data_IF_746526817488
#
_entry.id   IF_746526817488
#
_cell.length_a   1.000
_cell.length_b   1.000
_cell.length_c   1.000
_cell.angle_alpha   90.00
_cell.angle_beta   90.00
_cell.angle_gamma   90.00
#
_symmetry.space_group_name_H-M   'P 1'
#
loop_
_entity.id
_entity.type
_entity.pdbx_description
1 polymer ?
#
# COMPACT_ATOMS: atom_id res chain seq x y z
N UNK A 1 1.42 2.60 17.55
CA UNK A 1 2.82 3.15 16.99
C UNK A 1 2.35 3.61 15.62
N UNK A 2 2.78 3.50 14.28
CA UNK A 2 2.83 3.70 13.13
C UNK A 2 3.41 2.27 12.09
N UNK A 3 1.78 2.06 11.83
CA UNK A 3 2.38 0.75 11.13
C UNK A 3 1.90 0.50 9.73
N UNK A 4 3.05 -0.02 8.93
CA UNK A 4 3.14 0.37 7.51
C UNK A 4 2.30 -1.18 7.11
N UNK A 5 1.02 -0.54 6.65
CA UNK A 5 -0.39 -1.95 6.02
C UNK A 5 0.03 -2.34 4.92
N UNK A 6 0.46 -3.06 3.98
CA UNK A 6 1.18 -3.59 2.31
C UNK A 6 0.10 -4.45 1.95
N UNK A 7 -0.71 -3.67 1.17
CA UNK A 7 -1.90 -4.50 0.43
C UNK A 7 -0.66 -5.40 -0.54
N UNK A 8 -0.73 -6.18 -0.61
CA UNK A 8 -0.48 -7.15 -2.10
C UNK A 8 -1.01 -8.47 -2.51
N UNK A 9 -2.43 -7.89 -2.72
CA UNK A 9 -3.58 -8.66 -3.59
C UNK A 9 -3.25 -8.23 -4.95
N UNK A 10 -4.08 -9.08 -5.86
CA UNK A 10 -3.61 -8.83 -7.02
C UNK A 10 -2.68 -9.76 -7.79
N UNK A 11 -2.85 -10.42 -9.02
CA UNK A 11 -1.86 -11.31 -10.13
C UNK A 11 -1.25 -10.15 -10.79
N UNK A 12 -1.46 -9.20 -11.23
CA UNK A 12 -1.26 -7.64 -12.23
C UNK A 12 -1.08 -8.73 -13.75
N UNK A 13 -2.44 -8.89 -14.03
CA UNK A 13 -2.53 -9.62 -14.94
C UNK A 13 -2.07 -8.50 -16.67
N UNK A 14 -2.09 -7.15 -16.77
CA UNK A 14 -1.96 -6.68 -17.24
C UNK A 14 -0.46 -6.57 -18.10
N UNK A 15 0.80 -7.00 -16.96
CA UNK A 15 2.20 -7.12 -17.63
C UNK A 15 2.36 -8.87 -17.88
N UNK A 16 1.15 -9.20 -18.07
CA UNK A 16 1.36 -10.90 -18.67
C UNK A 16 2.33 -10.82 -20.06
N UNK A 17 3.34 -11.48 -20.41
CA UNK A 17 4.09 -13.21 -19.94
C UNK A 17 4.87 -13.11 -18.67
N UNK A 18 5.19 -11.54 -18.16
CA UNK A 18 6.03 -11.17 -17.24
C UNK A 18 5.91 -11.54 -15.78
N UNK A 19 4.27 -11.35 -15.41
CA UNK A 19 3.46 -11.47 -14.13
C UNK A 19 2.28 -12.64 -14.90
N UNK A 20 2.43 -13.35 -13.61
CA UNK A 20 1.33 -14.31 -13.70
C UNK A 20 0.67 -14.91 -12.41
N UNK A 21 -0.04 -15.87 -12.07
CA UNK A 21 -0.49 -16.28 -10.42
C UNK A 21 0.90 -17.08 -9.53
N UNK A 22 1.57 -17.30 -10.39
CA UNK A 22 3.26 -18.01 -9.46
C UNK A 22 4.17 -16.90 -9.53
N UNK A 23 3.84 -15.89 -10.05
CA UNK A 23 4.93 -14.67 -10.06
C UNK A 23 4.11 -13.15 -10.31
N UNK A 24 3.35 -12.86 -9.10
CA UNK A 24 2.64 -11.38 -9.17
C UNK A 24 3.81 -10.56 -9.45
N UNK A 25 2.77 -9.02 -10.09
CA UNK A 25 3.85 -7.75 -10.31
C UNK A 25 4.87 -7.64 -9.70
N UNK A 26 4.23 -7.12 -8.44
CA UNK A 26 4.72 -6.88 -7.12
C UNK A 26 6.03 -7.64 -6.91
N UNK A 27 6.57 -8.44 -7.30
CA UNK A 27 7.17 -9.27 -6.87
C UNK A 27 8.54 -10.01 -7.93
N UNK A 28 8.33 -9.02 -8.82
CA UNK A 28 9.21 -9.00 -10.06
C UNK A 28 10.51 -7.86 -9.57
N UNK A 29 11.41 -8.21 -9.49
CA UNK A 29 12.80 -7.38 -9.43
C UNK A 29 13.10 -6.79 -10.88
N UNK A 30 12.16 -5.58 -11.17
CA UNK A 30 12.32 -4.58 -12.11
C UNK A 30 12.99 -3.54 -12.17
N UNK A 31 13.41 -3.23 -11.29
CA UNK A 31 13.84 -1.74 -10.87
C UNK A 31 15.37 -1.87 -9.70
N UNK A 32 16.66 -1.65 -10.62
CA UNK A 32 17.84 -2.39 -9.58
C UNK A 32 18.33 -3.41 -9.27
N UNK A 33 17.49 -4.48 -9.69
CA UNK A 33 17.55 -5.88 -8.72
C UNK A 33 16.49 -5.55 -7.56
N UNK A 34 15.49 -4.96 -7.72
CA UNK A 34 14.66 -4.86 -6.24
C UNK A 34 13.34 -5.25 -6.82
N UNK A 35 12.63 -5.87 -5.87
CA UNK A 35 10.47 -5.92 -6.85
C UNK A 35 10.00 -4.41 -5.77
N UNK A 36 8.54 -4.49 -6.50
CA UNK A 36 8.10 -2.96 -5.93
C UNK A 36 7.39 -3.59 -4.52
N UNK A 37 7.18 -4.27 -4.31
CA UNK A 37 7.05 -4.69 -3.06
C UNK A 37 8.47 -4.37 -1.58
N UNK A 38 9.45 -4.91 -2.44
CA UNK A 38 10.92 -4.33 -1.44
C UNK A 38 10.92 -3.14 -1.73
N UNK A 39 10.61 -2.19 -2.69
CA UNK A 39 10.89 -0.69 -2.64
C UNK A 39 9.69 -0.06 -1.68
N UNK A 40 8.51 -1.16 -1.97
CA UNK A 40 7.74 -0.35 -0.88
C UNK A 40 8.24 -0.66 0.81
N UNK A 41 8.32 -1.60 1.44
CA UNK A 41 8.91 -1.44 2.51
C UNK A 41 9.54 -0.98 2.52
N UNK A 42 10.87 -1.04 2.10
CA UNK A 42 12.19 0.30 2.04
C UNK A 42 11.56 1.82 2.35
N UNK A 43 10.89 1.87 1.16
CA UNK A 43 10.58 3.39 1.37
C UNK A 43 9.42 3.80 2.38
N UNK A 44 8.86 3.25 2.99
CA UNK A 44 8.46 3.30 4.08
C UNK A 44 8.61 2.98 5.89
N UNK A 45 9.76 2.40 5.60
CA UNK A 45 10.80 2.12 7.19
C UNK A 45 10.99 3.48 7.50
N UNK A 46 11.25 4.26 7.15
CA UNK A 46 11.68 5.87 7.63
C UNK A 46 10.69 6.20 8.43
N UNK A 47 9.19 6.14 7.76
CA UNK A 47 8.39 6.81 8.62
C UNK A 47 7.17 5.83 9.46
N UNK A 48 7.45 4.40 9.39
CA UNK A 48 6.88 3.37 9.91
C UNK A 48 7.72 2.75 11.06
N UNK A 49 7.32 1.83 12.12
CA UNK A 49 8.00 1.06 13.24
C UNK A 49 7.49 -0.31 12.91
N UNK A 50 6.75 -0.91 12.13
CA UNK A 50 6.31 -2.15 11.90
C UNK A 50 5.59 -2.80 10.93
N UNK A 51 5.31 -3.54 9.99
CA UNK A 51 4.98 -4.24 8.75
C UNK A 51 3.93 -5.34 9.01
N UNK A 52 2.77 -4.97 8.65
CA UNK A 52 1.22 -5.79 8.03
C UNK A 52 1.24 -5.58 7.16
N UNK A 53 1.61 -7.21 6.38
CA UNK A 53 1.68 -7.71 5.11
C UNK A 53 -0.21 -8.37 4.95
N UNK A 54 -0.60 -7.67 4.13
CA UNK A 54 -2.24 -8.76 3.87
C UNK A 54 -1.86 -8.96 2.90
N UNK A 55 -2.55 -9.93 2.29
CA UNK A 55 -2.91 -10.50 0.90
C UNK A 55 -3.50 -12.21 1.17
N UNK A 56 -3.28 -12.75 -0.40
CA UNK A 56 -4.10 -14.16 -0.23
C UNK A 56 -2.59 -14.65 0.28
N UNK A 57 -2.05 -16.22 0.24
CA UNK A 57 -1.81 -17.09 1.07
C UNK A 57 -0.23 -17.35 0.19
N UNK A 58 -0.17 -16.95 -1.38
CA UNK A 58 0.68 -17.03 -1.93
C UNK A 58 1.53 -16.06 -1.75
N UNK A 59 0.76 -14.36 -2.19
CA UNK A 59 1.47 -13.22 -2.01
C UNK A 59 2.02 -13.31 -1.00
N UNK A 60 1.14 -13.54 0.34
CA UNK A 60 1.75 -13.46 1.77
C UNK A 60 3.36 -14.21 1.63
N UNK A 61 3.57 -15.70 1.64
CA UNK A 61 4.47 -16.10 1.24
C UNK A 61 5.35 -15.95 0.40
N UNK A 62 5.37 -14.92 -0.17
CA UNK A 62 6.60 -14.44 -1.29
C UNK A 62 7.11 -13.14 -0.52
N UNK A 63 6.18 -12.29 0.04
CA UNK A 63 6.14 -11.32 0.78
C UNK A 63 7.38 -11.38 2.26
N UNK A 64 6.64 -12.86 2.84
CA UNK A 64 7.52 -13.30 3.97
C UNK A 64 8.70 -13.12 3.69
N UNK A 65 9.24 -14.27 2.56
CA UNK A 65 10.88 -14.30 2.18
C UNK A 65 12.07 -12.95 1.76
N UNK A 66 11.26 -12.11 1.27
CA UNK A 66 11.68 -10.48 1.18
C UNK A 66 12.19 -9.87 2.35
N UNK A 67 10.79 -9.88 3.37
CA UNK A 67 11.22 -9.46 4.83
C UNK A 67 12.21 -10.00 5.55
N UNK A 68 11.87 -11.28 5.53
CA UNK A 68 13.49 -11.88 6.13
C UNK A 68 14.52 -11.49 5.76
N UNK A 69 14.72 -11.53 4.55
CA UNK A 69 15.86 -11.15 3.75
C UNK A 69 16.45 -10.18 4.02
N UNK A 70 15.46 -8.96 4.15
CA UNK A 70 16.23 -7.56 4.49
C UNK A 70 15.46 -7.23 6.21
N UNK A 71 15.68 -8.57 6.67
CA UNK A 71 15.61 -8.39 8.84
C UNK A 71 14.30 -7.58 8.89
N UNK A 72 13.00 -7.38 8.38
CA UNK A 72 12.32 -6.33 8.67
C UNK A 72 10.94 -7.21 10.04
N UNK A 73 10.85 -6.92 10.63
CA UNK A 73 9.96 -7.19 11.39
C UNK A 73 8.53 -7.35 11.22
N UNK A 74 7.50 -8.26 10.89
CA UNK A 74 6.33 -8.28 10.63
C UNK A 74 5.21 -9.18 10.93
N UNK A 75 4.20 -8.71 11.19
CA UNK A 75 2.80 -9.72 10.73
C UNK A 75 2.12 -9.74 9.48
N UNK A 76 1.19 -10.57 9.76
CA UNK A 76 0.37 -11.01 8.02
C UNK A 76 -0.90 -11.42 8.37
N UNK A 77 -1.81 -11.29 7.42
CA UNK A 77 -2.87 -11.13 7.47
C UNK A 77 -3.30 -12.03 6.18
N UNK A 78 -3.78 -13.34 5.99
CA UNK A 78 -4.10 -14.12 4.97
C UNK A 78 -5.50 -13.96 4.69
N UNK A 79 -5.52 -13.45 3.59
CA UNK A 79 -7.38 -13.29 3.40
C UNK A 79 -7.55 -14.56 2.25
N UNK A 80 -8.76 -15.39 2.76
CA UNK A 80 -9.31 -16.75 2.50
C UNK A 80 -9.84 -16.32 1.23
N UNK A 81 -10.62 -15.11 1.15
CA UNK A 81 -11.58 -14.97 -0.05
C UNK A 81 -10.99 -13.33 -0.20
N UNK A 82 -10.40 -12.53 -1.38
CA UNK A 82 -10.39 -11.72 -1.87
C UNK A 82 -11.31 -10.57 -1.49
N UNK A 83 -11.69 -9.42 -0.98
CA UNK A 83 -12.87 -8.98 -1.06
C UNK A 83 -12.46 -7.34 -1.02
N UNK A 84 -11.67 -7.20 -2.14
CA UNK A 84 -11.34 -5.85 -2.59
C UNK A 84 -10.83 -4.91 -0.95
N UNK A 85 -10.28 -3.81 -1.68
CA UNK A 85 -9.53 -3.21 -0.71
C UNK A 85 -9.72 -2.90 0.97
N UNK A 86 -11.03 -2.46 0.97
CA UNK A 86 -11.66 -1.99 1.76
C UNK A 86 -12.08 -2.92 3.12
N UNK A 87 -12.17 -4.23 2.74
CA UNK A 87 -12.26 -5.71 3.53
C UNK A 87 -10.95 -5.87 4.09
N UNK A 88 -9.84 -5.64 3.11
CA UNK A 88 -8.29 -5.81 3.77
C UNK A 88 -8.14 -4.89 4.72
N UNK A 89 -8.34 -3.53 4.60
CA UNK A 89 -8.51 -2.18 5.26
C UNK A 89 -8.95 -2.63 6.94
N UNK A 90 -10.51 -3.08 6.74
CA UNK A 90 -11.12 -3.21 7.87
C UNK A 90 -10.13 -4.45 8.62
N UNK A 91 -9.73 -5.70 8.35
CA UNK A 91 -8.89 -6.59 8.57
C UNK A 91 -7.78 -6.51 9.31
N UNK A 92 -7.23 -5.12 9.12
CA UNK A 92 -5.75 -4.75 9.56
C UNK A 92 -6.37 -3.72 10.30
N UNK A 93 -7.27 -2.76 10.70
CA UNK A 93 -7.82 -2.34 11.68
C UNK A 93 -8.39 -3.15 12.69
N UNK A 94 -8.91 -4.38 12.49
CA UNK A 94 -9.46 -5.07 13.69
C UNK A 94 -8.10 -5.54 14.64
N UNK A 95 -7.25 -5.95 13.65
CA UNK A 95 -6.01 -6.47 14.33
C UNK A 95 -4.90 -6.06 14.78
N UNK A 96 -5.03 -4.46 14.63
CA UNK A 96 -4.26 -3.63 15.16
C UNK A 96 -4.69 -3.20 16.59
N UNK A 97 -3.67 -2.35 17.30
CA UNK A 97 -4.47 -1.69 18.72
C UNK A 97 -5.17 -0.60 18.25
N UNK A 98 -5.89 0.06 18.87
CA UNK A 98 -6.96 1.08 18.68
C UNK A 98 -6.36 2.35 18.89
N UNK A 99 -4.97 2.40 19.41
CA UNK A 99 -4.03 3.47 19.15
C UNK A 99 -2.96 3.50 18.08
N UNK A 100 -3.02 2.57 17.22
CA UNK A 100 -2.33 2.71 15.84
C UNK A 100 -2.47 3.28 14.86
N UNK A 101 -1.26 4.00 14.54
CA UNK A 101 -1.57 5.03 12.74
C UNK A 101 -1.67 3.91 11.37
N UNK A 102 -2.25 3.30 10.70
CA UNK A 102 -2.05 1.98 9.57
C UNK A 102 -1.65 3.58 8.50
N UNK A 103 -0.78 3.43 7.54
CA UNK A 103 -0.20 3.79 6.66
C UNK A 103 -0.58 2.53 5.59
N UNK A 104 -1.80 2.34 5.14
CA UNK A 104 -2.02 1.62 3.80
C UNK A 104 -1.20 2.06 2.77
N UNK A 105 -0.86 1.03 2.13
CA UNK A 105 0.17 0.96 0.97
C UNK A 105 -0.09 -0.22 0.18
N UNK A 106 -0.43 0.20 -1.54
CA UNK A 106 -0.55 -1.08 -2.51
C UNK A 106 1.14 -1.31 -2.52
N UNK A 107 1.31 -2.53 -2.70
CA UNK A 107 2.48 -3.39 -2.80
C UNK A 107 3.63 -3.50 -4.30
N UNK A 108 2.70 -2.32 -5.30
CA UNK A 108 3.22 -2.20 -6.32
C UNK A 108 3.14 -1.03 -6.95
N UNK A 109 3.23 0.24 -6.35
CA UNK A 109 4.03 1.65 -6.49
C UNK A 109 5.04 1.73 -6.46
N UNK A 110 5.71 2.70 -8.09
CA UNK A 110 6.50 3.04 -7.61
C UNK A 110 6.61 4.65 -7.48
N UNK A 111 7.61 4.85 -6.77
CA UNK A 111 7.70 6.30 -6.14
C UNK A 111 9.24 6.76 -6.29
N UNK A 112 9.39 7.66 -6.75
CA UNK A 112 10.89 7.77 -7.05
C UNK A 112 11.08 9.20 -6.08
N UNK A 113 9.90 10.45 -5.80
CA UNK A 113 10.88 11.44 -4.83
C UNK A 113 10.47 11.06 -2.93
N UNK A 114 11.47 10.36 -2.78
CA UNK A 114 11.39 9.74 -1.23
C UNK A 114 11.33 11.11 -0.38
N UNK A 115 11.64 12.03 -0.35
CA UNK A 115 12.03 13.08 0.54
C UNK A 115 10.14 13.75 0.96
N UNK A 116 10.27 13.89 -0.70
CA UNK A 116 8.43 14.54 -1.11
C UNK A 116 7.66 13.76 -0.09
N UNK A 117 7.48 12.49 -0.60
CA UNK A 117 6.89 11.32 0.09
C UNK A 117 6.76 11.17 1.53
N UNK A 118 7.79 10.90 2.04
CA UNK A 118 7.77 11.16 3.66
C UNK A 118 7.71 12.24 4.47
N UNK A 119 7.70 13.34 3.74
CA UNK A 119 6.53 15.03 4.12
C UNK A 119 5.54 14.68 4.02
N UNK A 120 4.91 14.10 2.73
CA UNK A 120 3.64 13.85 3.10
C UNK A 120 3.07 12.96 3.77
N UNK A 121 3.81 11.82 3.81
CA UNK A 121 3.30 10.32 5.08
C UNK A 121 3.36 11.53 6.37
N UNK A 122 4.12 12.26 6.80
CA UNK A 122 3.87 13.00 8.09
C UNK A 122 3.29 14.01 8.33
N UNK A 123 2.72 14.73 7.57
CA UNK A 123 1.46 15.75 7.26
C UNK A 123 -0.27 14.52 7.61
N UNK A 124 0.51 13.74 6.60
CA UNK A 124 -0.81 12.69 7.08
C UNK A 124 -1.08 11.85 8.34
N UNK A 125 -0.06 11.74 9.19
CA UNK A 125 0.06 11.00 10.29
C UNK A 125 -0.59 12.10 11.35
N UNK A 126 -0.11 13.24 10.92
CA UNK A 126 -0.55 14.22 12.32
C UNK A 126 -2.00 14.50 12.35
N UNK A 127 -2.20 14.57 10.85
CA UNK A 127 -4.31 14.78 10.45
C UNK A 127 -4.65 13.45 10.78
N UNK A 128 -3.78 12.13 10.99
CA UNK A 128 -4.68 11.00 11.54
C UNK A 128 -4.70 10.80 13.28
N UNK A 129 -3.47 11.75 13.75
CA UNK A 129 -3.73 11.78 15.30
C UNK A 129 -5.03 12.54 15.79
N UNK A 130 -5.50 13.39 15.05
CA UNK A 130 -6.71 14.08 15.24
C UNK A 130 -7.88 13.66 14.39
N UNK A 131 -7.98 11.92 14.34
CA UNK A 131 -8.99 10.99 14.06
C UNK A 131 -9.42 11.04 12.33
N UNK A 132 -8.64 11.73 11.63
CA UNK A 132 -8.92 12.04 10.23
C UNK A 132 -8.44 10.85 9.55
N UNK A 133 -9.31 9.74 8.53
CA UNK A 133 -9.30 9.52 7.57
C UNK A 133 -8.57 9.94 6.86
N UNK A 134 -7.30 10.07 6.21
CA UNK A 134 -6.27 10.76 4.56
C UNK A 134 -6.14 9.71 3.36
N UNK A 135 -6.43 10.65 2.50
CA UNK A 135 -6.10 9.69 1.19
C UNK A 135 -5.41 10.72 0.83
N UNK A 136 -4.39 10.30 -0.43
CA UNK A 136 -3.46 11.00 -1.33
C UNK A 136 -3.65 10.59 -2.72
N UNK A 137 -4.32 12.22 -3.18
CA UNK A 137 -4.75 12.50 -4.10
C UNK A 137 -3.37 12.41 -5.33
N UNK A 138 -3.09 12.00 -6.32
CA UNK A 138 -2.17 12.68 -7.50
C UNK A 138 -3.54 13.42 -8.51
N UNK A 139 -2.11 14.46 -8.60
CA UNK A 139 -2.68 15.29 -9.51
C UNK A 139 -2.05 14.99 -10.80
N UNK A 140 -4.01 14.67 -11.57
CA UNK A 140 -3.62 14.13 -12.95
C UNK A 140 -3.17 15.49 -14.36
N UNK A 141 -2.25 14.43 -15.11
CA UNK A 141 -1.22 15.97 -15.91
C UNK A 141 -2.52 15.35 -17.06
N UNK A 142 -3.63 14.44 -17.16
CA UNK A 142 -4.26 14.33 -18.76
C UNK A 142 -5.73 14.00 -17.81
N UNK A 143 -7.07 14.63 -18.85
CA UNK A 143 -7.66 13.59 -18.31
C UNK A 143 -8.06 11.88 -18.66
N UNK A 144 -8.28 11.03 -17.62
CA UNK A 144 -7.69 9.54 -17.61
C UNK A 144 -8.95 8.83 -17.27
N UNK A 145 -9.59 8.13 -17.66
CA UNK A 145 -10.87 7.40 -17.89
C UNK A 145 -10.95 5.79 -17.52
N UNK A 146 -9.58 5.49 -17.00
CA UNK A 146 -9.20 4.49 -16.07
C UNK A 146 -9.01 4.64 -14.73
N UNK A 147 -9.50 5.67 -14.09
CA UNK A 147 -8.88 6.39 -12.83
C UNK A 147 -10.34 6.62 -11.91
N UNK A 148 -10.34 6.49 -10.98
CA UNK A 148 -10.94 7.35 -10.28
C UNK A 148 -10.73 8.48 -9.72
N UNK A 149 -11.67 10.18 -9.35
CA UNK A 149 -10.86 11.20 -9.34
C UNK A 149 -11.43 11.31 -7.62
N UNK A 150 -10.65 12.37 -6.96
CA UNK A 150 -11.23 12.64 -5.36
C UNK A 150 -11.63 14.11 -5.85
N UNK A 151 -12.78 14.61 -5.66
CA UNK A 151 -12.94 16.00 -5.40
C UNK A 151 -12.80 16.72 -4.19
N UNK A 152 -11.90 17.91 -4.17
CA UNK A 152 -12.07 18.24 -2.41
C UNK A 152 -11.87 19.91 -2.72
N UNK A 153 -12.05 20.68 -1.46
CA UNK A 153 -11.92 21.97 -1.21
C UNK A 153 -10.99 21.90 -0.16
N UNK A 154 -10.08 22.93 -0.33
CA UNK A 154 -8.87 22.77 0.23
C UNK A 154 -8.66 21.60 0.61
N UNK A 155 -8.62 20.72 1.93
CA UNK A 155 -8.13 19.60 2.36
C UNK A 155 -9.41 18.70 2.64
N UNK A 156 -10.50 18.78 2.73
CA UNK A 156 -11.46 18.31 2.96
C UNK A 156 -12.16 17.24 1.81
N UNK A 157 -12.15 16.11 1.05
CA UNK A 157 -12.67 15.59 0.53
C UNK A 157 -14.60 15.47 0.16
N UNK A 158 -14.62 16.01 -0.47
CA UNK A 158 -16.23 16.68 -0.95
C UNK A 158 -16.66 15.34 -1.61
N UNK A 159 -16.03 14.25 -2.44
CA UNK A 159 -16.68 13.32 -2.82
C UNK A 159 -15.76 12.50 -4.07
N UNK A 160 -15.86 11.44 -3.82
CA UNK A 160 -15.35 10.42 -4.76
C UNK A 160 -15.87 10.29 -6.27
N UNK A 161 -15.39 10.75 -7.26
CA UNK A 161 -15.77 10.27 -8.19
C UNK A 161 -15.27 9.14 -9.07
N UNK A 162 -15.93 7.94 -9.11
CA UNK A 162 -15.77 6.55 -9.70
C UNK A 162 -15.85 6.72 -11.52
N UNK A 163 -14.67 5.90 -12.08
CA UNK A 163 -14.50 5.54 -13.42
C UNK A 163 -15.96 5.71 -14.11
N UNK A 164 -15.94 5.57 -15.10
CA UNK A 164 -17.28 5.45 -15.78
C UNK A 164 -17.36 4.47 -16.25
#
# INVERSE_FOLDING_TARGET
MIVNVILSGGVGSRLWPLSNKKRPKQYLNLFSNKSLFELTVLRNSSVTQSVLLVGNEKSVKLGEQILEDIKIEYNTIIESIPRNTSAAIAFAALESNPEDILVVTPADHLIEEQLLYEKCINEAIELAKDNFIVTFGITPLKPETGFGYIEYTENDVTSFREKP
#
